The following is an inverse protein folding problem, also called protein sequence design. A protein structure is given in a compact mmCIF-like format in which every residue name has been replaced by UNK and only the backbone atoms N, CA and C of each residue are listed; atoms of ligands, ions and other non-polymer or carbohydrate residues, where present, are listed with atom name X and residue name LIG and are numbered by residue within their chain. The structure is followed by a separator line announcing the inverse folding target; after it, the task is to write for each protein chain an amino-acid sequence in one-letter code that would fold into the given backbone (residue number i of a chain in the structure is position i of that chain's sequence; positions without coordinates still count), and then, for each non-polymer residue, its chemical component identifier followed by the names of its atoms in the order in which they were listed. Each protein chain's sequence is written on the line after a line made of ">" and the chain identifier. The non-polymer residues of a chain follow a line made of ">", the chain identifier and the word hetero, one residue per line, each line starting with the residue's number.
data_IF_901754363088
#
_entry.id   IF_901754363088
#
_cell.length_a   1.000
_cell.length_b   1.000
_cell.length_c   1.000
_cell.angle_alpha   90.00
_cell.angle_beta   90.00
_cell.angle_gamma   90.00
#
_symmetry.space_group_name_H-M   'P 1'
#
loop_
_entity.id
_entity.type
_entity.pdbx_description
1 polymer ?
#
# COMPACT_ATOMS: atom_id res chain seq x y z
N UNK A 1 31.66 -0.74 -17.62
CA UNK A 1 30.49 -0.23 -17.82
C UNK A 1 30.10 -0.27 -16.27
N UNK A 2 29.14 1.23 -15.96
CA UNK A 2 28.89 1.23 -14.16
C UNK A 2 28.25 0.44 -14.12
N UNK A 3 27.98 -0.12 -12.66
CA UNK A 3 26.98 -1.28 -11.96
C UNK A 3 25.68 -0.68 -12.41
N UNK A 4 24.91 -1.36 -12.84
CA UNK A 4 23.63 -1.44 -12.89
C UNK A 4 23.02 0.08 -12.06
N UNK A 5 22.09 0.41 -11.93
CA UNK A 5 21.14 1.12 -10.76
C UNK A 5 19.97 0.04 -10.53
N UNK A 6 19.60 -0.06 -9.19
CA UNK A 6 18.46 -1.05 -8.64
C UNK A 6 17.24 -0.56 -9.44
N UNK A 7 16.96 0.39 -10.21
CA UNK A 7 15.93 0.58 -10.82
C UNK A 7 15.86 -0.36 -11.83
N UNK A 8 16.96 -0.54 -12.84
CA UNK A 8 17.34 -0.86 -13.89
C UNK A 8 17.15 -2.65 -13.83
N UNK A 9 17.88 -2.87 -12.58
CA UNK A 9 17.76 -4.03 -12.21
C UNK A 9 16.26 -5.07 -12.06
N UNK A 10 15.40 -3.78 -11.08
CA UNK A 10 13.90 -4.30 -11.07
C UNK A 10 13.06 -4.78 -12.39
N UNK A 11 13.20 -3.42 -13.22
CA UNK A 11 12.97 -3.92 -14.69
C UNK A 11 13.23 -4.81 -15.13
N UNK A 12 14.26 -5.57 -15.05
CA UNK A 12 14.53 -6.79 -15.92
C UNK A 12 14.42 -7.91 -14.97
N UNK A 13 13.90 -7.97 -13.68
CA UNK A 13 13.38 -8.99 -13.46
C UNK A 13 12.02 -8.76 -13.12
N UNK A 14 10.96 -8.01 -13.70
CA UNK A 14 9.53 -7.97 -13.82
C UNK A 14 9.36 -7.84 -15.40
N UNK A 15 10.55 -7.96 -16.36
CA UNK A 15 10.10 -7.83 -17.96
C UNK A 15 9.05 -8.74 -18.19
N UNK A 16 9.14 -10.29 -17.34
CA UNK A 16 8.51 -11.27 -18.43
C UNK A 16 7.75 -11.68 -17.50
N UNK A 17 7.04 -10.74 -16.34
CA UNK A 17 5.59 -11.24 -15.60
C UNK A 17 4.35 -10.68 -16.63
N UNK A 18 3.43 -11.42 -16.08
CA UNK A 18 2.26 -11.15 -16.56
C UNK A 18 1.57 -10.09 -16.48
N UNK A 19 0.93 -8.98 -17.83
CA UNK A 19 0.36 -8.26 -17.53
C UNK A 19 -0.46 -7.81 -16.47
N UNK A 20 -1.01 -8.95 -16.11
CA UNK A 20 -2.25 -8.72 -14.94
C UNK A 20 -1.61 -8.41 -13.08
N UNK A 21 0.23 -8.86 -13.38
CA UNK A 21 1.13 -8.57 -12.32
C UNK A 21 1.68 -7.61 -12.30
N UNK A 22 2.15 -7.25 -13.64
CA UNK A 22 2.58 -5.03 -13.64
C UNK A 22 1.19 -4.56 -13.37
N UNK A 23 0.29 -4.56 -13.61
CA UNK A 23 -1.20 -3.65 -13.42
C UNK A 23 -1.20 -3.63 -11.97
N UNK A 24 -1.35 -5.39 -11.06
CA UNK A 24 -1.37 -4.75 -9.86
C UNK A 24 -0.13 -4.31 -9.20
N UNK A 25 1.57 -4.52 -9.67
CA UNK A 25 2.21 -3.61 -9.02
C UNK A 25 2.28 -2.57 -9.50
N UNK A 26 1.99 -1.88 -10.45
CA UNK A 26 1.17 -0.42 -10.47
C UNK A 26 0.40 0.17 -9.55
N UNK A 27 -0.91 -0.99 -9.06
CA UNK A 27 -1.48 -0.35 -8.15
C UNK A 27 -0.96 -0.03 -6.71
N UNK A 28 -0.09 -0.89 -6.54
CA UNK A 28 1.09 -0.78 -5.02
C UNK A 28 1.61 0.33 -5.30
N UNK A 29 2.25 0.68 -5.77
CA UNK A 29 3.06 1.53 -6.31
C UNK A 29 2.32 3.14 -6.39
N UNK A 30 1.31 3.30 -7.09
CA UNK A 30 0.63 4.00 -6.72
C UNK A 30 -0.18 4.57 -5.27
N UNK A 31 -0.72 3.31 -5.08
CA UNK A 31 -1.19 3.58 -4.11
C UNK A 31 -0.15 3.76 -2.52
N UNK A 32 1.30 3.30 -2.68
CA UNK A 32 2.16 3.99 -1.75
C UNK A 32 2.69 5.07 -1.95
N UNK A 33 2.69 5.58 -3.12
CA UNK A 33 2.85 7.57 -3.21
C UNK A 33 1.64 8.02 -3.08
N UNK A 34 0.33 7.85 -2.85
CA UNK A 34 -0.74 8.49 -2.67
C UNK A 34 -0.49 8.42 -0.93
N UNK A 35 0.09 7.45 0.11
CA UNK A 35 0.11 7.16 1.47
C UNK A 35 0.95 8.24 1.70
N UNK A 36 2.46 8.23 0.97
CA UNK A 36 3.38 9.36 1.56
C UNK A 36 3.03 10.74 1.38
N UNK A 37 2.11 11.19 0.06
CA UNK A 37 1.60 12.57 0.34
C UNK A 37 0.50 12.62 1.41
N UNK A 38 -0.02 11.80 1.77
CA UNK A 38 -0.95 12.14 2.78
C UNK A 38 -0.31 11.82 4.15
N UNK A 39 0.60 11.53 3.96
CA UNK A 39 1.75 11.57 5.63
C UNK A 39 2.76 13.04 5.75
N UNK A 40 2.51 13.52 4.72
CA UNK A 40 3.51 14.90 4.44
C UNK A 40 2.47 16.08 4.32
N UNK A 41 1.40 16.09 4.22
CA UNK A 41 -0.02 16.81 4.09
C UNK A 41 -0.73 17.17 5.63
N UNK A 42 -0.55 17.66 6.34
CA UNK A 42 -1.30 17.93 7.61
C UNK A 42 -2.53 18.24 7.26
N UNK A 43 -3.53 17.88 7.41
CA UNK A 43 -5.07 17.35 8.23
C UNK A 43 -5.95 17.74 7.03
N UNK A 44 -4.84 18.27 5.45
CA UNK A 44 -6.55 18.86 4.24
C UNK A 44 -6.91 17.52 3.79
N UNK A 45 -8.25 17.32 3.99
CA UNK A 45 -9.40 16.17 3.04
C UNK A 45 -9.25 17.29 1.48
N UNK A 46 -8.60 17.25 0.49
CA UNK A 46 -8.36 17.16 -0.89
C UNK A 46 -9.75 16.52 -1.36
N UNK A 47 -10.60 17.04 -2.20
CA UNK A 47 -11.33 15.96 -3.08
C UNK A 47 -10.90 16.11 -4.62
N UNK A 48 -11.60 15.26 -5.24
CA UNK A 48 -10.83 15.00 -6.68
C UNK A 48 -11.88 15.71 -7.28
N UNK A 49 -11.27 16.04 -8.84
CA UNK A 49 -11.96 16.92 -9.76
C UNK A 49 -13.25 16.10 -10.22
N UNK A 50 -13.10 14.81 -10.36
CA UNK A 50 -13.71 13.98 -11.12
C UNK A 50 -15.28 13.31 -9.89
N UNK A 51 -15.12 14.08 -8.76
CA UNK A 51 -16.19 13.82 -7.56
C UNK A 51 -16.16 12.39 -6.59
N UNK A 52 -15.18 11.91 -6.81
CA UNK A 52 -14.92 10.79 -6.13
C UNK A 52 -14.25 11.09 -4.73
N UNK A 53 -14.95 10.59 -3.64
CA UNK A 53 -14.54 10.86 -2.27
C UNK A 53 -13.44 10.93 -1.91
N UNK A 54 -12.65 11.56 -1.53
CA UNK A 54 -11.14 11.72 -0.79
C UNK A 54 -11.95 11.60 0.52
N UNK A 55 -12.26 10.61 1.16
CA UNK A 55 -12.38 10.42 2.57
C UNK A 55 -11.05 10.19 3.26
N UNK A 56 -11.00 10.38 4.44
CA UNK A 56 -9.88 9.09 5.10
C UNK A 56 -9.72 7.66 5.28
N UNK A 57 -10.28 7.30 3.82
CA UNK A 57 -10.07 6.08 3.15
C UNK A 57 -10.24 6.26 1.93
N UNK A 58 -9.99 7.77 1.18
CA UNK A 58 -10.31 7.57 -0.32
C UNK A 58 -8.82 7.50 -1.03
N UNK A 59 -7.63 7.60 -1.18
CA UNK A 59 -7.24 7.09 -2.22
C UNK A 59 -6.91 5.84 -2.86
N UNK A 60 -6.36 6.02 -3.77
CA UNK A 60 -5.31 4.59 -4.36
C UNK A 60 -4.86 3.54 -3.21
N UNK A 61 -4.38 4.30 -2.38
CA UNK A 61 -3.93 3.80 -0.87
C UNK A 61 -3.82 4.62 0.15
N UNK A 62 -3.45 3.65 1.23
CA UNK A 62 -3.17 4.51 2.81
C UNK A 62 -2.14 3.17 3.54
N UNK A 63 -1.91 3.99 4.78
CA UNK A 63 -1.65 2.96 5.43
C UNK A 63 -1.99 2.74 7.06
N UNK A 64 -1.91 1.82 6.97
CA UNK A 64 -3.11 0.48 7.94
C UNK A 64 -1.76 0.30 8.99
N UNK A 65 -2.58 0.58 10.30
CA UNK A 65 -1.88 0.05 11.51
C UNK A 65 -2.58 -1.39 12.05
N UNK A 66 -1.97 -2.90 12.11
CA UNK A 66 -2.84 -3.82 12.76
C UNK A 66 -2.30 -4.37 13.66
N UNK A 67 -2.97 -4.50 15.14
CA UNK A 67 -2.45 -5.14 16.01
C UNK A 67 -3.09 -6.64 15.54
N UNK A 68 -2.59 -7.51 15.28
CA UNK A 68 -2.40 -9.06 15.13
C UNK A 68 -2.67 -9.85 16.47
N UNK A 69 -4.03 -10.81 16.87
CA UNK A 69 -3.70 -11.49 17.92
C UNK A 69 -3.86 -12.73 17.95
N UNK A 70 -3.42 -13.55 18.83
CA UNK A 70 -2.90 -14.90 18.80
C UNK A 70 -3.84 -15.40 19.53
N UNK A 71 -4.57 -16.00 19.18
CA UNK A 71 -5.91 -17.20 19.51
C UNK A 71 -5.07 -18.03 20.64
N UNK A 72 -3.65 -18.52 20.25
CA UNK A 72 -3.08 -19.88 21.11
C UNK A 72 -2.52 -19.35 21.83
N UNK A 73 -1.91 -18.22 22.30
CA UNK A 73 -1.06 -17.61 23.56
C UNK A 73 -2.39 -16.22 24.24
N UNK A 74 -2.91 -15.97 23.70
CA UNK A 74 -3.82 -14.78 24.19
C UNK A 74 -3.03 -13.50 23.96
N UNK A 75 -1.53 -13.27 23.52
CA UNK A 75 -1.09 -12.45 23.41
C UNK A 75 -2.00 -11.78 21.81
N UNK A 76 -1.16 -10.13 22.31
CA UNK A 76 -1.39 -9.35 20.80
C UNK A 76 0.28 -8.69 20.18
N UNK A 77 0.07 -8.93 19.00
CA UNK A 77 1.03 -8.71 18.38
C UNK A 77 0.96 -7.43 17.57
N UNK A 78 2.20 -6.56 17.37
CA UNK A 78 2.35 -5.14 16.42
C UNK A 78 2.73 -4.05 17.36
N UNK A 79 2.39 -2.94 16.72
CA UNK A 79 1.27 -2.84 15.65
C UNK A 79 2.22 -2.92 13.88
N UNK A 80 1.50 -3.68 13.60
CA UNK A 80 2.14 -4.27 12.15
C UNK A 80 1.68 -3.08 10.56
N UNK A 81 2.64 -2.72 10.05
CA UNK A 81 2.72 -1.79 8.81
C UNK A 81 1.71 -2.59 7.98
N UNK A 82 0.62 -1.86 7.14
CA UNK A 82 0.17 -2.75 5.46
C UNK A 82 0.01 -1.44 5.01
N UNK A 83 0.49 -1.38 3.72
CA UNK A 83 -0.14 -0.33 2.99
C UNK A 83 -1.79 -1.47 2.30
N UNK A 84 -2.57 -0.41 2.53
CA UNK A 84 -3.86 -0.58 2.19
C UNK A 84 -4.39 0.03 1.06
N UNK A 85 -4.27 -0.88 -0.53
CA UNK A 85 -4.63 -0.11 -1.73
C UNK A 85 -5.99 -0.80 -2.84
N UNK A 86 -6.38 -0.14 -3.43
CA UNK A 86 -7.19 -0.60 -4.02
C UNK A 86 -6.58 -1.57 -5.63
N UNK A 87 -7.09 -2.66 -5.94
CA UNK A 87 -6.62 -3.63 -6.90
C UNK A 87 -7.65 -4.41 -7.37
N UNK A 88 -7.14 -5.24 -8.21
CA UNK A 88 -8.13 -6.75 -8.90
C UNK A 88 -8.22 -7.43 -7.46
N UNK A 89 -9.21 -7.94 -7.19
CA UNK A 89 -9.59 -9.38 -6.42
C UNK A 89 -9.41 -10.29 -6.80
N UNK A 90 -8.94 -11.52 -5.97
CA UNK A 90 -9.55 -12.66 -6.39
C UNK A 90 -10.80 -13.32 -6.88
N UNK A 91 -11.89 -12.11 -7.13
CA UNK A 91 -13.25 -12.40 -7.94
C UNK A 91 -13.29 -11.87 -9.03
N UNK A 92 -12.02 -11.32 -9.91
CA UNK A 92 -11.81 -10.43 -11.10
C UNK A 92 -12.60 -8.75 -10.64
N UNK A 93 -13.41 -8.45 -9.23
CA UNK A 93 -13.48 -7.08 -9.13
C UNK A 93 -12.91 -6.45 -8.40
N UNK A 94 -12.74 -5.06 -8.60
CA UNK A 94 -11.94 -3.91 -7.86
C UNK A 94 -12.32 -3.92 -6.74
N UNK A 95 -10.92 -4.12 -5.80
CA UNK A 95 -11.79 -4.19 -3.82
C UNK A 95 -10.22 -3.44 -3.30
N UNK A 96 -10.14 -3.32 -2.04
CA UNK A 96 -9.15 -3.27 -0.86
C UNK A 96 -8.53 -4.10 -0.74
N UNK A 97 -6.83 -4.35 -0.75
CA UNK A 97 -6.16 -5.32 -0.69
C UNK A 97 -4.86 -4.43 0.08
N UNK A 98 -4.06 -5.66 0.42
CA UNK A 98 -3.00 -5.67 1.95
C UNK A 98 -1.85 -5.96 1.15
N UNK A 99 -0.71 -5.30 1.60
CA UNK A 99 0.48 -5.50 1.16
C UNK A 99 1.20 -5.25 2.72
N UNK A 100 2.04 -6.03 3.61
CA UNK A 100 2.52 -5.80 4.57
C UNK A 100 4.01 -5.29 4.41
N UNK A 101 4.44 -4.35 5.24
CA UNK A 101 5.31 -3.06 5.08
C UNK A 101 6.31 -3.59 5.77
N UNK A 102 6.28 -4.30 7.19
CA UNK A 102 7.16 -4.32 8.30
C UNK A 102 6.56 -4.06 9.54
N UNK A 103 6.89 -4.23 10.74
CA UNK A 103 6.78 -3.92 12.02
C UNK A 103 6.52 -2.33 11.91
N UNK A 104 5.68 -1.92 12.22
CA UNK A 104 5.25 -0.13 12.98
C UNK A 104 5.93 -0.14 14.08
N UNK A 105 6.16 1.62 14.07
CA UNK A 105 6.37 1.65 15.74
C UNK A 105 5.46 1.94 16.82
N UNK A 106 5.41 1.60 17.51
CA UNK A 106 4.49 1.89 18.47
C UNK A 106 4.06 3.04 18.63
N UNK A 107 2.88 4.10 18.64
CA UNK A 107 2.95 5.21 18.98
C UNK A 107 3.39 5.64 20.46
N UNK A 108 4.53 6.88 20.36
CA UNK A 108 4.70 7.26 21.43
C UNK A 108 3.55 8.13 21.72
N UNK A 109 2.45 7.85 22.66
CA UNK A 109 1.83 9.01 23.10
C UNK A 109 1.75 9.01 24.35
#
# INVERSE_FOLDING_TARGET
>A
MPPRSRLERLIQDIHNWRNEELEELAAMITGLLEARQQDTSDGFEKRREDGTPLGRHGGRGHIELKMIPDTRTGKIYGPYRYLRYWGMTKKGTMGLKSVYLGKGQPSND
#
